data_IF_870928619506
#
_entry.id   IF_870928619506
#
_cell.length_a   1.000
_cell.length_b   1.000
_cell.length_c   1.000
_cell.angle_alpha   90.00
_cell.angle_beta   90.00
_cell.angle_gamma   90.00
#
_symmetry.space_group_name_H-M   'P 1'
#
loop_
_entity.id
_entity.type
_entity.pdbx_description
1 polymer ?
2 non-polymer ?
#
# COMPACT_ATOMS: atom_id res chain seq x y z
N UNK A 44 4.23 -13.06 2.29
CA UNK A 44 2.85 -12.61 2.36
C UNK A 44 2.68 -11.63 3.52
N UNK A 45 2.58 -10.35 3.19
CA UNK A 45 2.50 -9.27 4.16
C UNK A 45 1.14 -8.59 4.11
N UNK A 46 0.81 -7.90 5.21
CA UNK A 46 -0.42 -7.15 5.29
C UNK A 46 -0.37 -5.95 4.34
N UNK A 47 -1.51 -5.64 3.72
CA UNK A 47 -1.60 -4.48 2.87
C UNK A 47 -1.29 -3.21 3.67
N UNK A 48 -0.52 -2.31 3.05
CA UNK A 48 -0.01 -1.14 3.72
C UNK A 48 1.45 -1.22 4.06
N UNK A 49 2.05 -2.41 3.99
CA UNK A 49 3.47 -2.56 4.25
C UNK A 49 4.27 -1.85 3.17
N UNK A 50 5.26 -1.07 3.60
CA UNK A 50 6.08 -0.28 2.70
C UNK A 50 7.41 -1.00 2.47
N UNK A 51 7.71 -1.30 1.21
CA UNK A 51 8.95 -1.96 0.83
C UNK A 51 9.81 -1.01 0.01
N UNK A 52 11.07 -1.37 -0.15
CA UNK A 52 12.04 -0.56 -0.88
C UNK A 52 12.19 -1.07 -2.30
N UNK A 53 12.11 -0.17 -3.27
CA UNK A 53 12.39 -0.50 -4.65
C UNK A 53 13.90 -0.61 -4.87
N UNK A 54 14.29 -1.02 -6.08
CA UNK A 54 15.71 -1.15 -6.39
C UNK A 54 16.43 0.18 -6.35
N UNK A 55 15.71 1.28 -6.58
CA UNK A 55 16.33 2.60 -6.55
C UNK A 55 16.47 3.13 -5.13
N UNK A 56 15.55 2.78 -4.24
CA UNK A 56 15.59 3.24 -2.87
C UNK A 56 14.28 3.83 -2.39
N UNK A 57 13.43 4.23 -3.33
CA UNK A 57 12.13 4.78 -2.97
C UNK A 57 11.21 3.68 -2.46
N UNK A 58 10.10 4.11 -1.85
CA UNK A 58 9.16 3.18 -1.23
C UNK A 58 8.06 2.76 -2.21
N UNK A 59 7.40 1.66 -1.86
CA UNK A 59 6.28 1.13 -2.64
C UNK A 59 5.42 0.30 -1.71
N UNK A 60 4.10 0.46 -1.84
CA UNK A 60 3.19 -0.36 -1.05
C UNK A 60 3.23 -1.80 -1.52
N UNK A 61 3.05 -2.72 -0.56
CA UNK A 61 3.10 -4.14 -0.88
C UNK A 61 1.94 -4.53 -1.80
N UNK A 62 0.79 -3.87 -1.64
CA UNK A 62 -0.34 -4.12 -2.52
C UNK A 62 -0.16 -3.54 -3.91
N UNK A 63 0.81 -2.64 -4.08
CA UNK A 63 1.08 -2.01 -5.36
C UNK A 63 2.19 -2.70 -6.15
N UNK A 64 2.81 -3.73 -5.57
CA UNK A 64 3.86 -4.47 -6.27
C UNK A 64 3.23 -5.31 -7.38
N UNK A 65 3.86 -5.29 -8.54
CA UNK A 65 3.40 -6.03 -9.71
C UNK A 65 4.49 -6.97 -10.21
N UNK A 66 4.13 -7.82 -11.16
CA UNK A 66 5.08 -8.78 -11.71
C UNK A 66 6.19 -8.05 -12.45
N UNK A 67 7.44 -8.41 -12.14
CA UNK A 67 8.59 -7.78 -12.75
C UNK A 67 9.12 -6.56 -12.03
N UNK A 68 8.44 -6.10 -10.99
CA UNK A 68 8.89 -4.91 -10.26
C UNK A 68 10.22 -5.19 -9.57
N UNK A 69 11.03 -4.13 -9.45
CA UNK A 69 12.39 -4.24 -8.95
C UNK A 69 12.44 -3.79 -7.49
N UNK A 70 12.58 -4.76 -6.59
CA UNK A 70 12.74 -4.52 -5.17
C UNK A 70 14.23 -4.46 -4.81
N UNK A 71 14.52 -4.15 -3.55
CA UNK A 71 15.88 -4.00 -3.07
C UNK A 71 16.24 -5.16 -2.15
N UNK A 72 17.34 -5.84 -2.43
CA UNK A 72 17.80 -6.94 -1.62
C UNK A 72 18.70 -6.49 -0.50
N UNK A 73 18.98 -7.40 0.45
CA UNK A 73 19.81 -7.02 1.60
C UNK A 73 21.25 -6.72 1.26
N UNK A 74 21.75 -7.16 0.10
CA UNK A 74 23.12 -6.89 -0.30
C UNK A 74 23.24 -5.66 -1.21
N UNK A 75 22.14 -4.95 -1.44
CA UNK A 75 22.13 -3.76 -2.27
C UNK A 75 21.77 -3.97 -3.72
N UNK A 76 21.90 -5.18 -4.25
CA UNK A 76 21.51 -5.42 -5.63
C UNK A 76 20.00 -5.60 -5.73
N UNK A 77 19.50 -5.60 -6.96
CA UNK A 77 18.07 -5.60 -7.20
C UNK A 77 17.47 -7.00 -7.11
N UNK A 78 16.14 -7.03 -6.99
CA UNK A 78 15.37 -8.26 -6.93
C UNK A 78 14.16 -8.12 -7.86
N UNK A 79 13.70 -9.24 -8.39
CA UNK A 79 12.57 -9.26 -9.32
C UNK A 79 11.40 -9.99 -8.67
N UNK A 80 10.28 -9.30 -8.52
CA UNK A 80 9.08 -9.88 -7.94
C UNK A 80 8.21 -10.47 -9.05
N UNK A 81 7.55 -11.58 -8.74
CA UNK A 81 6.70 -12.26 -9.71
C UNK A 81 5.70 -13.13 -8.95
N UNK A 82 4.73 -13.65 -9.70
CA UNK A 82 3.66 -14.51 -9.18
C UNK A 82 2.96 -13.84 -7.99
N UNK A 83 2.26 -12.76 -8.33
CA UNK A 83 1.54 -11.99 -7.32
C UNK A 83 0.33 -12.78 -6.84
N UNK A 84 0.12 -12.77 -5.52
CA UNK A 84 -0.98 -13.49 -4.89
C UNK A 84 -1.60 -12.59 -3.83
N UNK A 85 -2.91 -12.65 -3.70
CA UNK A 85 -3.63 -11.82 -2.74
C UNK A 85 -4.62 -12.67 -1.97
N UNK A 86 -5.05 -12.15 -0.83
CA UNK A 86 -6.01 -12.87 -0.01
C UNK A 86 -6.52 -12.01 1.12
N UNK A 87 -7.26 -12.65 2.02
CA UNK A 87 -7.85 -11.95 3.15
C UNK A 87 -8.07 -12.96 4.28
N UNK A 88 -7.32 -12.80 5.36
CA UNK A 88 -7.45 -13.71 6.50
C UNK A 88 -6.93 -13.01 7.75
N UNK A 89 -7.13 -13.67 8.89
CA UNK A 89 -6.61 -13.18 10.15
C UNK A 89 -5.10 -13.36 10.19
N UNK A 90 -4.37 -12.27 10.38
CA UNK A 90 -2.92 -12.29 10.27
C UNK A 90 -2.27 -12.28 11.65
N UNK A 91 -0.95 -12.48 11.66
CA UNK A 91 -0.14 -12.46 12.86
C UNK A 91 0.62 -11.14 12.93
N UNK A 92 0.51 -10.47 14.07
CA UNK A 92 1.21 -9.23 14.36
C UNK A 92 2.40 -9.54 15.25
N UNK A 93 3.60 -9.27 14.75
CA UNK A 93 4.85 -9.47 15.47
C UNK A 93 5.35 -8.12 15.95
N UNK A 94 5.40 -7.95 17.27
CA UNK A 94 5.88 -6.72 17.88
C UNK A 94 7.31 -6.94 18.36
N UNK A 95 8.22 -6.12 17.82
CA UNK A 95 9.63 -6.10 18.21
C UNK A 95 9.97 -4.70 18.70
N UNK A 96 11.09 -4.59 19.41
CA UNK A 96 11.50 -3.31 19.94
C UNK A 96 12.01 -2.41 18.83
N UNK A 97 11.91 -1.10 19.07
CA UNK A 97 12.34 -0.05 18.15
C UNK A 97 11.53 -0.03 16.85
N UNK A 98 11.52 -1.14 16.12
CA UNK A 98 10.97 -1.15 14.77
C UNK A 98 9.45 -1.33 14.78
N UNK A 99 8.83 -0.88 13.68
CA UNK A 99 7.40 -1.02 13.48
C UNK A 99 7.00 -2.49 13.42
N UNK A 100 5.77 -2.77 13.87
CA UNK A 100 5.26 -4.13 13.90
C UNK A 100 5.24 -4.75 12.51
N UNK A 101 5.36 -6.07 12.46
CA UNK A 101 5.33 -6.83 11.22
C UNK A 101 4.09 -7.70 11.20
N UNK A 102 3.16 -7.42 10.28
CA UNK A 102 1.91 -8.16 10.17
C UNK A 102 2.01 -9.03 8.93
N UNK A 103 1.94 -10.34 9.12
CA UNK A 103 2.14 -11.28 8.03
C UNK A 103 1.22 -12.49 8.21
N UNK A 104 1.31 -13.44 7.28
CA UNK A 104 0.45 -14.62 7.32
C UNK A 104 1.08 -15.73 8.17
N UNK A 105 0.31 -16.81 8.35
CA UNK A 105 0.78 -17.94 9.14
C UNK A 105 1.93 -18.66 8.45
N UNK A 106 1.93 -18.71 7.12
CA UNK A 106 2.94 -19.43 6.37
C UNK A 106 4.15 -18.56 6.02
N UNK A 107 4.20 -17.34 6.53
CA UNK A 107 5.32 -16.45 6.24
C UNK A 107 6.61 -16.97 6.87
N UNK A 108 7.71 -16.86 6.13
CA UNK A 108 9.02 -17.31 6.59
C UNK A 108 9.78 -16.11 7.13
N UNK A 109 10.27 -16.23 8.37
CA UNK A 109 11.04 -15.18 9.02
C UNK A 109 12.52 -15.54 8.95
N UNK A 110 13.33 -14.57 8.55
CA UNK A 110 14.79 -14.69 8.54
C UNK A 110 15.31 -14.14 9.86
N UNK A 111 15.67 -15.04 10.79
CA UNK A 111 16.04 -14.66 12.14
C UNK A 111 17.47 -15.05 12.42
N UNK A 112 17.96 -14.58 13.57
CA UNK A 112 19.26 -14.95 14.10
C UNK A 112 19.08 -15.56 15.48
N UNK A 113 19.73 -16.68 15.72
CA UNK A 113 19.62 -17.42 16.97
C UNK A 113 20.95 -17.40 17.71
N UNK A 114 20.89 -17.29 19.03
CA UNK A 114 22.09 -17.29 19.84
C UNK A 114 22.82 -18.62 19.72
N UNK A 115 24.12 -18.60 20.04
CA UNK A 115 24.97 -19.77 19.96
C UNK A 115 24.97 -20.40 18.56
N UNK A 133 29.03 -15.67 16.59
CA UNK A 133 28.24 -15.56 17.80
C UNK A 133 26.80 -16.02 17.55
N UNK A 134 26.16 -15.43 16.54
CA UNK A 134 24.79 -15.75 16.17
C UNK A 134 24.78 -16.59 14.89
N UNK A 135 23.73 -17.41 14.75
CA UNK A 135 23.55 -18.28 13.60
C UNK A 135 22.29 -17.88 12.84
N UNK A 136 22.36 -17.94 11.52
CA UNK A 136 21.26 -17.53 10.65
C UNK A 136 20.27 -18.68 10.47
N UNK A 137 18.99 -18.42 10.73
CA UNK A 137 17.96 -19.45 10.72
C UNK A 137 16.70 -18.90 10.06
N UNK A 138 16.15 -19.65 9.10
CA UNK A 138 14.84 -19.35 8.53
C UNK A 138 13.80 -20.24 9.19
N UNK A 139 12.74 -19.63 9.72
CA UNK A 139 11.69 -20.36 10.42
C UNK A 139 10.34 -19.75 10.10
N UNK A 140 9.34 -20.61 9.90
CA UNK A 140 8.01 -20.12 9.56
C UNK A 140 7.35 -19.48 10.78
N UNK A 141 6.28 -18.71 10.51
CA UNK A 141 5.57 -18.01 11.59
C UNK A 141 4.84 -18.98 12.50
N UNK A 142 4.26 -20.05 11.93
CA UNK A 142 3.49 -20.99 12.72
C UNK A 142 4.37 -21.71 13.74
N UNK A 143 5.49 -22.28 13.28
CA UNK A 143 6.41 -22.96 14.18
C UNK A 143 6.94 -22.01 15.24
N UNK A 144 7.27 -20.78 14.85
CA UNK A 144 7.76 -19.81 15.83
C UNK A 144 6.69 -19.48 16.87
N UNK A 145 5.42 -19.45 16.46
CA UNK A 145 4.33 -19.26 17.41
C UNK A 145 4.27 -20.44 18.38
N UNK A 146 4.47 -21.66 17.87
CA UNK A 146 4.38 -22.83 18.73
C UNK A 146 5.59 -23.01 19.65
N UNK A 147 6.71 -22.34 19.38
CA UNK A 147 7.86 -22.45 20.26
C UNK A 147 7.58 -21.79 21.61
N UNK A 148 8.16 -22.32 22.69
CA UNK A 148 8.01 -21.68 24.00
C UNK A 148 8.73 -20.35 24.05
N UNK A 149 8.32 -19.52 25.02
CA UNK A 149 8.87 -18.16 25.13
C UNK A 149 10.36 -18.19 25.42
N UNK A 150 10.82 -19.15 26.23
CA UNK A 150 12.23 -19.25 26.53
C UNK A 150 13.05 -19.51 25.27
N UNK A 151 12.46 -20.18 24.29
CA UNK A 151 13.10 -20.37 23.00
C UNK A 151 12.87 -19.19 22.06
N UNK A 152 11.70 -18.54 22.14
CA UNK A 152 11.43 -17.38 21.31
C UNK A 152 12.39 -16.24 21.63
N UNK A 153 12.78 -16.09 22.89
CA UNK A 153 13.67 -15.00 23.28
C UNK A 153 15.08 -15.16 22.72
N UNK A 154 15.43 -16.33 22.18
CA UNK A 154 16.76 -16.54 21.60
C UNK A 154 16.86 -16.10 20.14
N UNK A 155 15.74 -15.77 19.50
CA UNK A 155 15.73 -15.39 18.09
C UNK A 155 15.65 -13.88 17.95
N UNK A 156 16.29 -13.37 16.89
CA UNK A 156 16.36 -11.94 16.65
C UNK A 156 16.11 -11.64 15.17
N UNK A 157 15.29 -10.63 14.91
CA UNK A 157 15.20 -10.05 13.58
C UNK A 157 16.47 -9.26 13.29
N UNK A 158 16.66 -8.92 12.01
CA UNK A 158 17.85 -8.15 11.65
C UNK A 158 17.54 -7.24 10.47
N UNK A 159 18.28 -6.13 10.42
CA UNK A 159 18.14 -5.11 9.38
C UNK A 159 19.51 -4.85 8.76
N UNK A 160 19.48 -4.34 7.53
CA UNK A 160 20.70 -4.05 6.79
C UNK A 160 20.99 -2.56 6.85
N UNK A 161 22.23 -2.22 7.22
CA UNK A 161 22.64 -0.83 7.34
C UNK A 161 24.02 -0.62 6.72
N UNK A 175 23.85 -4.26 10.04
CA UNK A 175 23.83 -5.55 10.73
C UNK A 175 23.34 -5.39 12.17
N UNK A 176 22.19 -4.74 12.33
CA UNK A 176 21.60 -4.51 13.65
C UNK A 176 20.65 -5.66 13.99
N UNK A 177 20.77 -6.17 15.21
CA UNK A 177 19.93 -7.26 15.69
C UNK A 177 18.83 -6.70 16.57
N UNK A 178 17.64 -7.28 16.47
CA UNK A 178 16.45 -6.78 17.13
C UNK A 178 15.71 -7.89 17.87
N UNK A 179 15.30 -7.60 19.09
CA UNK A 179 14.62 -8.57 19.92
C UNK A 179 13.18 -8.75 19.45
N UNK A 180 12.75 -10.00 19.31
CA UNK A 180 11.35 -10.33 19.06
C UNK A 180 10.71 -10.55 20.43
N UNK A 181 9.75 -9.69 20.78
CA UNK A 181 9.24 -9.71 22.14
C UNK A 181 7.74 -10.03 22.26
N UNK A 182 7.00 -9.99 21.16
CA UNK A 182 5.62 -10.47 21.23
C UNK A 182 5.14 -10.82 19.83
N UNK A 183 4.14 -11.69 19.77
CA UNK A 183 3.55 -12.10 18.50
C UNK A 183 2.17 -12.70 18.77
N UNK A 184 1.13 -12.07 18.22
CA UNK A 184 -0.23 -12.45 18.52
C UNK A 184 -1.07 -12.48 17.24
N UNK A 185 -2.17 -13.23 17.30
CA UNK A 185 -3.08 -13.33 16.17
C UNK A 185 -4.10 -12.20 16.21
N UNK A 186 -4.29 -11.55 15.07
CA UNK A 186 -5.23 -10.43 14.98
C UNK A 186 -6.66 -10.89 15.17
N UNK A 187 -7.50 -9.98 15.65
CA UNK A 187 -8.89 -10.31 15.94
C UNK A 187 -9.72 -10.43 14.67
N UNK A 188 -9.59 -9.47 13.76
CA UNK A 188 -10.42 -9.45 12.57
C UNK A 188 -9.60 -9.72 11.31
N UNK A 189 -10.21 -10.30 10.28
CA UNK A 189 -9.47 -10.59 9.04
C UNK A 189 -8.95 -9.31 8.38
N UNK A 190 -7.94 -9.50 7.53
CA UNK A 190 -7.26 -8.39 6.87
C UNK A 190 -6.77 -8.86 5.51
N UNK A 191 -6.83 -7.97 4.53
CA UNK A 191 -6.30 -8.26 3.21
C UNK A 191 -4.78 -8.30 3.24
N UNK A 192 -4.21 -9.24 2.47
CA UNK A 192 -2.76 -9.40 2.41
C UNK A 192 -2.34 -9.65 0.96
N UNK A 193 -1.09 -9.28 0.67
CA UNK A 193 -0.48 -9.48 -0.64
C UNK A 193 0.87 -10.17 -0.46
N UNK A 194 1.25 -10.97 -1.46
CA UNK A 194 2.49 -11.71 -1.43
C UNK A 194 2.99 -11.97 -2.83
N UNK A 195 4.24 -12.42 -2.91
CA UNK A 195 4.92 -12.67 -4.17
C UNK A 195 6.18 -13.47 -3.86
N UNK A 196 6.94 -13.79 -4.91
CA UNK A 196 8.21 -14.50 -4.79
C UNK A 196 9.33 -13.58 -5.27
N UNK A 197 10.53 -13.86 -4.78
CA UNK A 197 11.71 -13.03 -5.05
C UNK A 197 12.84 -13.93 -5.51
N UNK A 198 13.55 -13.49 -6.54
CA UNK A 198 14.67 -14.25 -7.10
C UNK A 198 15.90 -14.08 -6.22
N UNK A 199 17.03 -14.64 -6.68
CA UNK A 199 18.33 -14.56 -5.97
C UNK A 199 18.15 -15.22 -4.61
N UNK A 200 18.63 -14.62 -3.51
CA UNK A 200 18.48 -15.22 -2.19
C UNK A 200 17.05 -15.16 -1.66
N UNK A 201 16.09 -14.69 -2.46
CA UNK A 201 14.69 -14.62 -2.06
C UNK A 201 14.48 -13.72 -0.85
N UNK A 202 15.34 -12.71 -0.69
CA UNK A 202 15.26 -11.76 0.41
C UNK A 202 15.01 -10.36 -0.15
N UNK A 203 14.24 -9.57 0.59
CA UNK A 203 13.97 -8.19 0.21
C UNK A 203 13.96 -7.33 1.47
N UNK A 204 13.87 -6.02 1.28
CA UNK A 204 13.99 -5.06 2.37
C UNK A 204 12.68 -4.31 2.57
N UNK A 205 12.31 -4.11 3.84
CA UNK A 205 11.20 -3.25 4.19
C UNK A 205 11.66 -1.79 4.14
N UNK A 206 10.70 -0.87 4.31
CA UNK A 206 11.03 0.55 4.30
C UNK A 206 12.02 0.92 5.39
N UNK A 207 11.95 0.24 6.54
CA UNK A 207 12.90 0.43 7.62
C UNK A 207 14.09 -0.52 7.53
N UNK A 208 14.38 -1.02 6.32
CA UNK A 208 15.52 -1.88 6.03
C UNK A 208 15.45 -3.23 6.73
N UNK A 209 14.28 -3.62 7.23
CA UNK A 209 14.14 -4.95 7.82
C UNK A 209 14.19 -6.01 6.72
N UNK A 210 14.99 -7.05 6.95
CA UNK A 210 15.17 -8.10 5.95
C UNK A 210 14.02 -9.09 6.05
N UNK A 211 13.36 -9.34 4.92
CA UNK A 211 12.23 -10.24 4.85
C UNK A 211 12.50 -11.34 3.83
N UNK A 212 11.84 -12.48 4.03
CA UNK A 212 11.92 -13.66 3.19
C UNK A 212 10.57 -13.91 2.52
N UNK A 213 10.59 -14.72 1.46
CA UNK A 213 9.37 -15.12 0.76
C UNK A 213 8.26 -15.55 1.72
N UNK B 44 -4.59 14.72 12.19
CA UNK B 44 -3.65 14.31 11.14
C UNK B 44 -2.92 13.04 11.53
N UNK B 45 -3.33 11.92 10.95
CA UNK B 45 -2.77 10.61 11.28
C UNK B 45 -2.01 10.04 10.10
N UNK B 46 -1.12 9.10 10.41
CA UNK B 46 -0.36 8.42 9.37
C UNK B 46 -1.28 7.52 8.55
N UNK B 47 -1.01 7.45 7.24
CA UNK B 47 -1.77 6.57 6.38
C UNK B 47 -1.60 5.11 6.81
N UNK B 48 -2.70 4.37 6.77
CA UNK B 48 -2.77 3.02 7.26
C UNK B 48 -3.50 2.86 8.57
N UNK B 49 -3.73 3.96 9.29
CA UNK B 49 -4.49 3.89 10.53
C UNK B 49 -5.94 3.51 10.25
N UNK B 50 -6.45 2.55 11.01
CA UNK B 50 -7.81 2.04 10.83
C UNK B 50 -8.73 2.71 11.83
N UNK B 51 -9.77 3.37 11.33
CA UNK B 51 -10.75 4.05 12.15
C UNK B 51 -12.10 3.36 12.04
N UNK B 52 -12.99 3.67 12.98
CA UNK B 52 -14.32 3.07 13.02
C UNK B 52 -15.35 4.02 12.43
N UNK B 53 -16.17 3.51 11.51
CA UNK B 53 -17.31 4.27 11.01
C UNK B 53 -18.44 4.27 12.02
N UNK B 54 -19.50 5.02 11.72
CA UNK B 54 -20.63 5.11 12.63
C UNK B 54 -21.34 3.76 12.78
N UNK B 55 -21.23 2.90 11.78
CA UNK B 55 -21.88 1.59 11.85
C UNK B 55 -21.07 0.60 12.69
N UNK B 56 -19.74 0.72 12.68
CA UNK B 56 -18.90 -0.19 13.42
C UNK B 56 -17.76 -0.78 12.61
N UNK B 57 -17.91 -0.78 11.29
CA UNK B 57 -16.89 -1.31 10.41
C UNK B 57 -15.68 -0.38 10.38
N UNK B 58 -14.56 -0.90 9.86
CA UNK B 58 -13.31 -0.15 9.83
C UNK B 58 -13.18 0.63 8.52
N UNK B 59 -12.28 1.61 8.54
CA UNK B 59 -12.02 2.44 7.37
C UNK B 59 -10.63 3.03 7.52
N UNK B 60 -9.88 3.03 6.41
CA UNK B 60 -8.56 3.65 6.41
C UNK B 60 -8.70 5.16 6.52
N UNK B 61 -7.72 5.79 7.18
CA UNK B 61 -7.76 7.23 7.37
C UNK B 61 -7.62 7.96 6.03
N UNK B 62 -6.85 7.40 5.10
CA UNK B 62 -6.70 8.02 3.78
C UNK B 62 -7.92 7.84 2.90
N UNK B 63 -8.83 6.94 3.26
CA UNK B 63 -10.03 6.69 2.47
C UNK B 63 -11.24 7.46 2.99
N UNK B 64 -11.10 8.20 4.08
CA UNK B 64 -12.21 8.99 4.60
C UNK B 64 -12.44 10.19 3.69
N UNK B 65 -13.70 10.46 3.38
CA UNK B 65 -14.09 11.57 2.51
C UNK B 65 -15.04 12.50 3.24
N UNK B 66 -15.37 13.60 2.59
CA UNK B 66 -16.27 14.59 3.17
C UNK B 66 -17.67 14.00 3.33
N UNK B 67 -18.26 14.20 4.50
CA UNK B 67 -19.58 13.71 4.79
C UNK B 67 -19.63 12.29 5.33
N UNK B 68 -18.51 11.59 5.39
CA UNK B 68 -18.49 10.24 5.94
C UNK B 68 -18.83 10.27 7.42
N UNK B 69 -19.48 9.20 7.88
CA UNK B 69 -19.99 9.12 9.25
C UNK B 69 -19.05 8.26 10.09
N UNK B 70 -18.29 8.89 10.97
CA UNK B 70 -17.45 8.18 11.91
C UNK B 70 -18.19 7.96 13.23
N UNK B 71 -17.56 7.21 14.13
CA UNK B 71 -18.16 6.85 15.41
C UNK B 71 -17.42 7.56 16.53
N UNK B 72 -18.16 8.28 17.36
CA UNK B 72 -17.59 9.02 18.48
C UNK B 72 -17.50 8.18 19.74
N UNK B 73 -16.77 8.68 20.74
CA UNK B 73 -16.60 7.89 21.97
C UNK B 73 -17.88 7.71 22.77
N UNK B 74 -18.91 8.52 22.54
CA UNK B 74 -20.17 8.39 23.24
C UNK B 74 -21.19 7.57 22.49
N UNK B 75 -20.82 6.98 21.35
CA UNK B 75 -21.72 6.16 20.57
C UNK B 75 -22.44 6.91 19.45
N UNK B 76 -22.50 8.23 19.51
CA UNK B 76 -23.18 9.00 18.48
C UNK B 76 -22.27 9.15 17.25
N UNK B 77 -22.87 9.63 16.17
CA UNK B 77 -22.18 9.72 14.90
C UNK B 77 -21.35 11.00 14.81
N UNK B 78 -20.43 11.02 13.85
CA UNK B 78 -19.59 12.18 13.60
C UNK B 78 -19.52 12.44 12.10
N UNK B 79 -19.34 13.70 11.73
CA UNK B 79 -19.27 14.11 10.33
C UNK B 79 -17.87 14.63 10.03
N UNK B 80 -17.20 14.00 9.07
CA UNK B 80 -15.86 14.40 8.68
C UNK B 80 -15.91 15.38 7.52
N UNK B 81 -14.99 16.35 7.54
CA UNK B 81 -14.93 17.37 6.51
C UNK B 81 -13.54 17.98 6.51
N UNK B 82 -13.27 18.80 5.51
CA UNK B 82 -11.99 19.48 5.32
C UNK B 82 -10.83 18.49 5.34
N UNK B 83 -10.80 17.66 4.29
CA UNK B 83 -9.76 16.65 4.17
C UNK B 83 -8.43 17.31 3.84
N UNK B 84 -7.36 16.85 4.48
CA UNK B 84 -6.03 17.41 4.31
C UNK B 84 -5.02 16.26 4.25
N UNK B 85 -4.04 16.39 3.37
CA UNK B 85 -3.02 15.37 3.18
C UNK B 85 -1.63 16.02 3.15
N UNK B 86 -0.61 15.20 3.40
CA UNK B 86 0.75 15.69 3.37
C UNK B 86 1.74 14.56 3.51
N UNK B 87 3.01 14.94 3.67
CA UNK B 87 4.08 13.96 3.80
C UNK B 87 5.24 14.62 4.54
N UNK B 88 5.52 14.15 5.75
CA UNK B 88 6.61 14.69 6.56
C UNK B 88 7.02 13.64 7.58
N UNK B 89 8.10 13.93 8.30
CA UNK B 89 8.56 13.06 9.36
C UNK B 89 7.60 13.14 10.55
N UNK B 90 7.04 12.00 10.93
CA UNK B 90 5.99 11.94 11.94
C UNK B 90 6.54 11.46 13.27
N UNK B 91 5.69 11.55 14.30
CA UNK B 91 6.02 11.08 15.64
C UNK B 91 5.32 9.74 15.90
N UNK B 92 6.09 8.76 16.37
CA UNK B 92 5.55 7.45 16.70
C UNK B 92 5.36 7.36 18.21
N UNK B 93 4.12 7.17 18.64
CA UNK B 93 3.78 7.04 20.05
C UNK B 93 3.54 5.57 20.35
N UNK B 94 4.39 5.00 21.20
CA UNK B 94 4.30 3.59 21.57
C UNK B 94 3.65 3.48 22.94
N UNK B 95 2.55 2.73 23.01
CA UNK B 95 1.88 2.43 24.25
C UNK B 95 1.81 0.91 24.45
N UNK B 96 1.59 0.50 25.69
CA UNK B 96 1.53 -0.92 26.03
C UNK B 96 0.20 -1.52 25.57
N UNK B 97 0.28 -2.78 25.13
CA UNK B 97 -0.88 -3.60 24.74
C UNK B 97 -1.68 -3.01 23.58
N UNK B 98 -1.32 -1.81 23.13
CA UNK B 98 -2.03 -1.15 22.05
C UNK B 98 -1.11 -0.90 20.87
N UNK B 99 -1.71 -0.81 19.68
CA UNK B 99 -0.96 -0.49 18.47
C UNK B 99 -0.41 0.93 18.56
N UNK B 100 0.76 1.13 17.96
CA UNK B 100 1.40 2.45 17.99
C UNK B 100 0.52 3.49 17.31
N UNK B 101 0.67 4.74 17.76
CA UNK B 101 -0.06 5.87 17.20
C UNK B 101 0.95 6.81 16.54
N UNK B 102 0.87 6.92 15.23
CA UNK B 102 1.77 7.75 14.44
C UNK B 102 0.97 8.95 13.94
N UNK B 103 1.39 10.14 14.33
CA UNK B 103 0.67 11.37 14.01
C UNK B 103 1.67 12.48 13.75
N UNK B 104 1.15 13.67 13.44
CA UNK B 104 1.98 14.82 13.10
C UNK B 104 2.37 15.59 14.36
N UNK B 105 3.23 16.59 14.18
CA UNK B 105 3.68 17.40 15.30
C UNK B 105 2.55 18.24 15.90
N UNK B 106 1.61 18.69 15.07
CA UNK B 106 0.51 19.53 15.51
C UNK B 106 -0.72 18.73 15.93
N UNK B 107 -0.60 17.40 15.98
CA UNK B 107 -1.74 16.57 16.36
C UNK B 107 -2.08 16.77 17.83
N UNK B 108 -3.37 16.82 18.13
CA UNK B 108 -3.87 17.02 19.48
C UNK B 108 -4.20 15.67 20.09
N UNK B 109 -3.67 15.40 21.27
CA UNK B 109 -3.89 14.15 21.98
C UNK B 109 -4.98 14.34 23.03
N UNK B 110 -5.93 13.41 23.05
CA UNK B 110 -6.98 13.40 24.07
C UNK B 110 -6.49 12.54 25.22
N UNK B 111 -6.03 13.20 26.29
CA UNK B 111 -5.41 12.52 27.40
C UNK B 111 -6.20 12.75 28.69
N UNK B 112 -5.81 12.01 29.73
CA UNK B 112 -6.34 12.18 31.08
C UNK B 112 -5.18 12.48 32.01
N UNK B 113 -5.34 13.48 32.87
CA UNK B 113 -4.32 13.90 33.80
C UNK B 113 -4.78 13.64 35.23
N UNK B 114 -3.87 13.20 36.08
CA UNK B 114 -4.20 12.95 37.47
C UNK B 114 -4.60 14.24 38.17
N UNK B 115 -5.30 14.09 39.29
CA UNK B 115 -5.82 15.22 40.07
C UNK B 115 -6.73 16.10 39.22
N UNK B 133 -11.13 11.95 40.05
CA UNK B 133 -9.77 11.47 40.23
C UNK B 133 -8.84 12.00 39.15
N UNK B 134 -9.22 11.76 37.89
CA UNK B 134 -8.43 12.22 36.75
C UNK B 134 -9.11 13.40 36.07
N UNK B 135 -8.30 14.23 35.42
CA UNK B 135 -8.76 15.42 34.73
C UNK B 135 -8.50 15.29 33.24
N UNK B 136 -9.45 15.77 32.43
CA UNK B 136 -9.37 15.66 30.98
C UNK B 136 -8.59 16.84 30.42
N UNK B 137 -7.57 16.54 29.60
CA UNK B 137 -6.66 17.55 29.08
C UNK B 137 -6.38 17.26 27.62
N UNK B 138 -6.54 18.28 26.76
CA UNK B 138 -6.12 18.22 25.37
C UNK B 138 -4.78 18.93 25.23
N UNK B 139 -3.79 18.24 24.69
CA UNK B 139 -2.44 18.79 24.53
C UNK B 139 -1.86 18.28 23.22
N UNK B 140 -1.15 19.17 22.52
CA UNK B 140 -0.55 18.79 21.25
C UNK B 140 0.65 17.87 21.48
N UNK B 141 1.09 17.24 20.39
CA UNK B 141 2.21 16.31 20.47
C UNK B 141 3.50 17.06 20.77
N UNK B 142 3.66 18.26 20.18
CA UNK B 142 4.89 19.02 20.38
C UNK B 142 5.03 19.47 21.83
N UNK B 143 3.97 20.07 22.40
CA UNK B 143 4.02 20.49 23.79
C UNK B 143 4.24 19.30 24.73
N UNK B 144 3.59 18.17 24.44
CA UNK B 144 3.79 16.98 25.27
C UNK B 144 5.22 16.47 25.18
N UNK B 145 5.84 16.59 23.99
CA UNK B 145 7.24 16.22 23.85
C UNK B 145 8.12 17.16 24.67
N UNK B 146 7.80 18.45 24.69
CA UNK B 146 8.61 19.42 25.42
C UNK B 146 8.40 19.33 26.93
N UNK B 147 7.37 18.63 27.39
CA UNK B 147 7.15 18.46 28.81
C UNK B 147 8.23 17.55 29.40
N UNK B 148 8.61 17.76 30.66
CA UNK B 148 9.58 16.86 31.30
C UNK B 148 9.00 15.47 31.51
N UNK B 149 9.91 14.51 31.69
CA UNK B 149 9.50 13.11 31.81
C UNK B 149 8.63 12.88 33.04
N UNK B 150 9.02 13.45 34.19
CA UNK B 150 8.24 13.32 35.41
C UNK B 150 6.90 14.03 35.32
N UNK B 151 6.69 14.87 34.31
CA UNK B 151 5.37 15.40 33.99
C UNK B 151 4.66 14.58 32.94
N UNK B 152 5.41 14.02 31.99
CA UNK B 152 4.83 13.15 30.98
C UNK B 152 4.20 11.90 31.59
N UNK B 153 4.79 11.39 32.68
CA UNK B 153 4.28 10.18 33.31
C UNK B 153 2.91 10.38 33.95
N UNK B 154 2.43 11.61 34.08
CA UNK B 154 1.13 11.89 34.67
C UNK B 154 -0.02 11.79 33.69
N UNK B 155 0.25 11.67 32.40
CA UNK B 155 -0.78 11.63 31.38
C UNK B 155 -1.04 10.20 30.92
N UNK B 156 -2.30 9.92 30.57
CA UNK B 156 -2.74 8.60 30.15
C UNK B 156 -3.67 8.72 28.94
N UNK B 157 -3.45 7.86 27.95
CA UNK B 157 -4.43 7.70 26.90
C UNK B 157 -5.65 6.96 27.44
N UNK B 158 -6.75 7.00 26.70
CA UNK B 158 -7.98 6.35 27.14
C UNK B 158 -8.80 5.89 25.94
N UNK B 159 -9.61 4.86 26.18
CA UNK B 159 -10.49 4.29 25.17
C UNK B 159 -11.91 4.23 25.72
N UNK B 160 -12.87 4.27 24.80
CA UNK B 160 -14.28 4.26 25.16
C UNK B 160 -14.89 2.88 24.90
N UNK B 161 -15.58 2.35 25.90
CA UNK B 161 -16.22 1.04 25.78
C UNK B 161 -17.62 1.07 26.41
N UNK B 175 -13.66 3.21 29.59
CA UNK B 175 -12.83 4.21 30.27
C UNK B 175 -11.55 3.58 30.82
N UNK B 176 -10.82 2.88 29.95
CA UNK B 176 -9.57 2.23 30.32
C UNK B 176 -8.41 3.19 30.09
N UNK B 177 -7.52 3.29 31.09
CA UNK B 177 -6.38 4.19 31.03
C UNK B 177 -5.12 3.40 30.68
N UNK B 178 -4.24 4.00 29.88
CA UNK B 178 -3.06 3.32 29.37
C UNK B 178 -1.84 4.21 29.57
N UNK B 179 -0.75 3.61 30.03
CA UNK B 179 0.48 4.33 30.29
C UNK B 179 1.19 4.67 28.98
N UNK B 180 1.60 5.93 28.84
CA UNK B 180 2.48 6.36 27.75
C UNK B 180 3.92 6.27 28.25
N UNK B 181 4.78 5.60 27.48
CA UNK B 181 6.14 5.34 27.94
C UNK B 181 7.23 5.71 26.93
N UNK B 182 6.85 6.03 25.70
CA UNK B 182 7.83 6.46 24.72
C UNK B 182 7.15 7.22 23.59
N UNK B 183 7.90 8.12 22.97
CA UNK B 183 7.45 8.89 21.82
C UNK B 183 8.65 9.51 21.13
N UNK B 184 8.87 9.15 19.86
CA UNK B 184 10.05 9.57 19.13
C UNK B 184 9.67 10.01 17.73
N UNK B 185 10.53 10.82 17.13
CA UNK B 185 10.34 11.30 15.76
C UNK B 185 10.94 10.31 14.77
N UNK B 186 10.17 9.94 13.75
CA UNK B 186 10.65 8.99 12.75
C UNK B 186 11.76 9.61 11.91
N UNK B 187 12.64 8.74 11.40
CA UNK B 187 13.79 9.21 10.63
C UNK B 187 13.41 9.58 9.20
N UNK B 188 12.46 8.87 8.59
CA UNK B 188 12.09 9.12 7.21
C UNK B 188 10.67 9.67 7.12
N UNK B 189 10.41 10.61 6.20
CA UNK B 189 9.05 11.14 6.06
C UNK B 189 8.06 10.05 5.63
N UNK B 190 6.78 10.32 5.88
CA UNK B 190 5.72 9.36 5.62
C UNK B 190 4.45 10.13 5.28
N UNK B 191 3.66 9.59 4.36
CA UNK B 191 2.40 10.21 4.00
C UNK B 191 1.42 10.14 5.17
N UNK B 192 0.65 11.21 5.35
CA UNK B 192 -0.32 11.31 6.43
C UNK B 192 -1.61 11.92 5.92
N UNK B 193 -2.71 11.58 6.58
CA UNK B 193 -4.02 12.11 6.24
C UNK B 193 -4.67 12.70 7.48
N UNK B 194 -5.49 13.73 7.28
CA UNK B 194 -6.16 14.40 8.37
C UNK B 194 -7.47 15.01 7.92
N UNK B 195 -8.25 15.43 8.90
CA UNK B 195 -9.57 16.03 8.67
C UNK B 195 -10.03 16.65 9.97
N UNK B 196 -11.22 17.25 9.94
CA UNK B 196 -11.84 17.81 11.13
C UNK B 196 -13.14 17.06 11.40
N UNK B 197 -13.57 17.08 12.65
CA UNK B 197 -14.74 16.35 13.10
C UNK B 197 -15.64 17.29 13.89
N UNK B 198 -16.95 17.21 13.66
CA UNK B 198 -17.92 18.05 14.33
C UNK B 198 -18.15 17.53 15.74
N UNK B 199 -19.13 18.13 16.43
CA UNK B 199 -19.52 17.75 17.80
C UNK B 199 -18.30 17.94 18.70
N UNK B 200 -17.99 16.99 19.58
CA UNK B 200 -16.83 17.12 20.47
C UNK B 200 -15.50 16.98 19.75
N UNK B 201 -15.50 16.82 18.42
CA UNK B 201 -14.27 16.69 17.63
C UNK B 201 -13.45 15.48 18.05
N UNK B 202 -14.11 14.43 18.54
CA UNK B 202 -13.45 13.21 18.96
C UNK B 202 -13.93 12.04 18.11
N UNK B 203 -13.01 11.12 17.82
CA UNK B 203 -13.33 9.91 17.08
C UNK B 203 -12.54 8.75 17.67
N UNK B 204 -12.86 7.54 17.23
CA UNK B 204 -12.28 6.32 17.76
C UNK B 204 -11.47 5.60 16.70
N UNK B 205 -10.33 5.05 17.11
CA UNK B 205 -9.54 4.18 16.25
C UNK B 205 -10.16 2.79 16.24
N UNK B 206 -9.59 1.89 15.42
CA UNK B 206 -10.13 0.53 15.32
C UNK B 206 -10.09 -0.18 16.67
N UNK B 207 -9.08 0.11 17.49
CA UNK B 207 -8.99 -0.42 18.84
C UNK B 207 -9.68 0.47 19.87
N UNK B 208 -10.64 1.29 19.43
CA UNK B 208 -11.47 2.14 20.28
C UNK B 208 -10.66 3.21 21.01
N UNK B 209 -9.44 3.48 20.56
CA UNK B 209 -8.64 4.55 21.14
C UNK B 209 -9.22 5.90 20.77
N UNK B 210 -9.35 6.79 21.75
CA UNK B 210 -9.96 8.09 21.52
C UNK B 210 -8.93 9.03 20.89
N UNK B 211 -9.30 9.62 19.75
CA UNK B 211 -8.43 10.51 19.01
C UNK B 211 -9.11 11.86 18.82
N UNK B 212 -8.30 12.89 18.61
CA UNK B 212 -8.76 14.25 18.38
C UNK B 212 -8.36 14.67 16.97
N UNK B 213 -9.05 15.70 16.46
CA UNK B 213 -8.74 16.28 15.15
C UNK B 213 -7.25 16.51 14.93
N UNK C 44 -4.60 -6.07 -29.24
CA UNK C 44 -4.27 -7.37 -28.67
C UNK C 44 -3.67 -7.20 -27.28
N UNK C 45 -4.47 -7.47 -26.25
CA UNK C 45 -4.08 -7.29 -24.86
C UNK C 45 -4.01 -8.64 -24.17
N UNK C 46 -3.28 -8.67 -23.05
CA UNK C 46 -3.16 -9.88 -22.24
C UNK C 46 -4.49 -10.22 -21.59
N UNK C 47 -4.79 -11.51 -21.52
CA UNK C 47 -5.99 -11.96 -20.82
C UNK C 47 -5.95 -11.54 -19.36
N UNK C 48 -7.10 -11.09 -18.86
CA UNK C 48 -7.19 -10.53 -17.52
C UNK C 48 -7.32 -9.02 -17.51
N UNK C 49 -7.06 -8.35 -18.63
CA UNK C 49 -7.23 -6.91 -18.70
C UNK C 49 -8.70 -6.54 -18.55
N UNK C 50 -8.99 -5.56 -17.71
CA UNK C 50 -10.36 -5.15 -17.42
C UNK C 50 -10.70 -3.92 -18.25
N UNK C 51 -11.73 -4.03 -19.07
CA UNK C 51 -12.19 -2.94 -19.92
C UNK C 51 -13.57 -2.47 -19.46
N UNK C 52 -13.95 -1.29 -19.94
CA UNK C 52 -15.24 -0.69 -19.58
C UNK C 52 -16.25 -0.93 -20.67
N UNK C 53 -17.43 -1.42 -20.28
CA UNK C 53 -18.55 -1.53 -21.20
C UNK C 53 -19.19 -0.17 -21.42
N UNK C 54 -20.18 -0.12 -22.32
CA UNK C 54 -20.85 1.14 -22.60
C UNK C 54 -21.62 1.65 -21.39
N UNK C 55 -22.04 0.76 -20.50
CA UNK C 55 -22.78 1.18 -19.31
C UNK C 55 -21.84 1.69 -18.22
N UNK C 56 -20.63 1.14 -18.12
CA UNK C 56 -19.69 1.56 -17.11
C UNK C 56 -19.09 0.40 -16.34
N UNK C 57 -19.76 -0.75 -16.36
CA UNK C 57 -19.26 -1.93 -15.66
C UNK C 57 -18.06 -2.50 -16.40
N UNK C 58 -17.36 -3.41 -15.71
CA UNK C 58 -16.13 -3.98 -16.25
C UNK C 58 -16.42 -5.25 -17.04
N UNK C 59 -15.44 -5.65 -17.85
CA UNK C 59 -15.55 -6.86 -18.66
C UNK C 59 -14.14 -7.33 -18.98
N UNK C 60 -13.93 -8.64 -18.88
CA UNK C 60 -12.64 -9.22 -19.24
C UNK C 60 -12.43 -9.14 -20.75
N UNK C 61 -11.18 -8.95 -21.15
CA UNK C 61 -10.87 -8.82 -22.57
C UNK C 61 -11.15 -10.13 -23.31
N UNK C 62 -10.93 -11.28 -22.65
CA UNK C 62 -11.22 -12.57 -23.26
C UNK C 62 -12.70 -12.88 -23.31
N UNK C 63 -13.54 -12.15 -22.57
CA UNK C 63 -14.98 -12.39 -22.53
C UNK C 63 -15.75 -11.50 -23.50
N UNK C 64 -15.09 -10.59 -24.21
CA UNK C 64 -15.77 -9.75 -25.19
C UNK C 64 -16.15 -10.59 -26.40
N UNK C 65 -17.36 -10.36 -26.91
CA UNK C 65 -17.87 -11.07 -28.07
C UNK C 65 -18.24 -10.07 -29.17
N UNK C 66 -18.48 -10.60 -30.36
CA UNK C 66 -18.81 -9.75 -31.50
C UNK C 66 -20.12 -9.02 -31.24
N UNK C 67 -20.07 -7.69 -31.29
CA UNK C 67 -21.23 -6.86 -31.03
C UNK C 67 -21.26 -6.23 -29.66
N UNK C 68 -20.32 -6.56 -28.79
CA UNK C 68 -20.29 -5.99 -27.45
C UNK C 68 -20.01 -4.50 -27.51
N UNK C 69 -20.59 -3.77 -26.55
CA UNK C 69 -20.53 -2.31 -26.52
C UNK C 69 -19.48 -1.86 -25.50
N UNK C 70 -18.36 -1.36 -26.00
CA UNK C 70 -17.32 -0.80 -25.15
C UNK C 70 -17.52 0.71 -24.99
N UNK C 71 -16.68 1.32 -24.18
CA UNK C 71 -16.76 2.74 -23.86
C UNK C 71 -15.60 3.49 -24.50
N UNK C 72 -15.91 4.53 -25.26
CA UNK C 72 -14.90 5.33 -25.90
C UNK C 72 -14.44 6.48 -25.03
N UNK C 73 -13.35 7.14 -25.43
CA UNK C 73 -12.81 8.24 -24.61
C UNK C 73 -13.70 9.46 -24.56
N UNK C 74 -14.64 9.61 -25.49
CA UNK C 74 -15.54 10.74 -25.52
C UNK C 74 -16.87 10.46 -24.83
N UNK C 75 -17.02 9.29 -24.21
CA UNK C 75 -18.24 8.92 -23.53
C UNK C 75 -19.22 8.11 -24.37
N UNK C 76 -19.09 8.15 -25.68
CA UNK C 76 -19.99 7.39 -26.54
C UNK C 76 -19.56 5.93 -26.60
N UNK C 77 -20.43 5.11 -27.17
CA UNK C 77 -20.21 3.66 -27.18
C UNK C 77 -19.32 3.26 -28.35
N UNK C 78 -18.79 2.05 -28.26
CA UNK C 78 -17.96 1.46 -29.30
C UNK C 78 -18.41 0.03 -29.56
N UNK C 79 -18.22 -0.44 -30.79
CA UNK C 79 -18.64 -1.77 -31.19
C UNK C 79 -17.41 -2.61 -31.52
N UNK C 80 -17.26 -3.72 -30.82
CA UNK C 80 -16.15 -4.64 -31.05
C UNK C 80 -16.55 -5.72 -32.04
N UNK C 81 -15.59 -6.14 -32.86
CA UNK C 81 -15.82 -7.16 -33.87
C UNK C 81 -14.48 -7.80 -34.22
N UNK C 82 -14.56 -8.90 -34.97
CA UNK C 82 -13.38 -9.66 -35.39
C UNK C 82 -12.54 -10.03 -34.17
N UNK C 83 -13.11 -10.92 -33.35
CA UNK C 83 -12.44 -11.36 -32.14
C UNK C 83 -11.25 -12.24 -32.52
N UNK C 84 -10.13 -12.03 -31.85
CA UNK C 84 -8.89 -12.74 -32.13
C UNK C 84 -8.20 -13.08 -30.82
N UNK C 85 -7.65 -14.30 -30.75
CA UNK C 85 -6.96 -14.79 -29.57
C UNK C 85 -5.63 -15.42 -29.98
N UNK C 86 -4.74 -15.57 -29.02
CA UNK C 86 -3.45 -16.16 -29.29
C UNK C 86 -2.66 -16.40 -28.02
N UNK C 87 -1.39 -16.76 -28.21
CA UNK C 87 -0.51 -17.06 -27.09
C UNK C 87 0.93 -16.82 -27.54
N UNK C 88 1.57 -15.79 -26.96
CA UNK C 88 2.95 -15.48 -27.30
C UNK C 88 3.56 -14.67 -26.15
N UNK C 89 4.87 -14.45 -26.25
CA UNK C 89 5.56 -13.62 -25.28
C UNK C 89 5.17 -12.16 -25.48
N UNK C 90 4.63 -11.54 -24.44
CA UNK C 90 4.07 -10.20 -24.54
C UNK C 90 5.03 -9.16 -23.94
N UNK C 91 4.70 -7.90 -24.19
CA UNK C 91 5.46 -6.77 -23.66
C UNK C 91 4.72 -6.16 -22.48
N UNK C 92 5.43 -5.96 -21.38
CA UNK C 92 4.88 -5.36 -20.18
C UNK C 92 5.30 -3.89 -20.12
N UNK C 93 4.31 -3.00 -20.14
CA UNK C 93 4.54 -1.56 -20.09
C UNK C 93 4.22 -1.09 -18.68
N UNK C 94 5.24 -0.62 -17.98
CA UNK C 94 5.10 -0.14 -16.60
C UNK C 94 5.07 1.38 -16.58
N UNK C 95 4.02 1.92 -15.97
CA UNK C 95 3.89 3.36 -15.76
C UNK C 95 3.82 3.65 -14.27
N UNK C 96 4.08 4.91 -13.92
CA UNK C 96 4.11 5.30 -12.51
C UNK C 96 2.69 5.36 -11.95
N UNK C 97 2.46 4.63 -10.86
CA UNK C 97 1.17 4.61 -10.16
C UNK C 97 0.03 4.22 -11.09
N UNK C 98 0.26 3.20 -11.90
CA UNK C 98 -0.78 2.63 -12.75
C UNK C 98 -0.54 1.13 -12.89
N UNK C 99 -1.61 0.39 -13.14
CA UNK C 99 -1.48 -1.04 -13.38
C UNK C 99 -0.72 -1.27 -14.68
N UNK C 100 0.08 -2.34 -14.71
CA UNK C 100 0.88 -2.64 -15.89
C UNK C 100 -0.01 -2.88 -17.10
N UNK C 101 0.54 -2.59 -18.27
CA UNK C 101 -0.14 -2.82 -19.55
C UNK C 101 0.65 -3.88 -20.30
N UNK C 102 0.06 -5.06 -20.46
CA UNK C 102 0.69 -6.17 -21.13
C UNK C 102 -0.01 -6.37 -22.48
N UNK C 103 0.75 -6.23 -23.56
CA UNK C 103 0.20 -6.29 -24.91
C UNK C 103 1.21 -6.95 -25.84
N UNK C 104 0.82 -7.06 -27.11
CA UNK C 104 1.65 -7.72 -28.12
C UNK C 104 2.63 -6.74 -28.76
N UNK C 105 3.51 -7.29 -29.60
CA UNK C 105 4.51 -6.47 -30.27
C UNK C 105 3.88 -5.51 -31.27
N UNK C 106 2.79 -5.92 -31.92
CA UNK C 106 2.13 -5.11 -32.94
C UNK C 106 1.06 -4.19 -32.37
N UNK C 107 0.91 -4.14 -31.04
CA UNK C 107 -0.10 -3.29 -30.43
C UNK C 107 0.25 -1.82 -30.65
N UNK C 108 -0.76 -1.02 -30.94
CA UNK C 108 -0.60 0.41 -31.19
C UNK C 108 -0.90 1.16 -29.90
N UNK C 109 0.03 2.02 -29.49
CA UNK C 109 -0.13 2.81 -28.28
C UNK C 109 -0.56 4.22 -28.64
N UNK C 110 -1.58 4.73 -27.95
CA UNK C 110 -2.04 6.10 -28.10
C UNK C 110 -1.30 6.95 -27.08
N UNK C 111 -0.28 7.68 -27.54
CA UNK C 111 0.61 8.43 -26.69
C UNK C 111 0.52 9.92 -26.99
N UNK C 112 1.17 10.71 -26.15
CA UNK C 112 1.31 12.15 -26.34
C UNK C 112 2.79 12.50 -26.37
N UNK C 113 3.18 13.32 -27.34
CA UNK C 113 4.57 13.71 -27.53
C UNK C 113 4.71 15.20 -27.28
N UNK C 114 5.80 15.58 -26.60
CA UNK C 114 6.08 16.98 -26.34
C UNK C 114 6.34 17.73 -27.64
N UNK C 115 5.96 19.00 -27.65
CA UNK C 115 6.07 19.86 -28.84
C UNK C 115 5.33 19.25 -30.03
N UNK C 133 0.77 22.26 -26.82
CA UNK C 133 1.94 21.85 -26.07
C UNK C 133 2.34 20.42 -26.40
N UNK C 134 1.40 19.49 -26.28
CA UNK C 134 1.64 18.09 -26.58
C UNK C 134 1.00 17.72 -27.90
N UNK C 135 1.59 16.72 -28.57
CA UNK C 135 1.12 16.24 -29.86
C UNK C 135 0.64 14.80 -29.74
N UNK C 136 -0.44 14.48 -30.43
CA UNK C 136 -1.03 13.15 -30.39
C UNK C 136 -0.36 12.27 -31.45
N UNK C 137 0.13 11.12 -31.03
CA UNK C 137 0.91 10.23 -31.90
C UNK C 137 0.48 8.79 -31.63
N UNK C 138 0.20 8.06 -32.71
CA UNK C 138 -0.04 6.61 -32.63
C UNK C 138 1.26 5.91 -33.03
N UNK C 139 1.75 5.03 -32.15
CA UNK C 139 3.01 4.34 -32.38
C UNK C 139 2.88 2.92 -31.86
N UNK C 140 3.44 1.96 -32.60
CA UNK C 140 3.37 0.56 -32.20
C UNK C 140 4.31 0.30 -31.03
N UNK C 141 4.10 -0.86 -30.39
CA UNK C 141 4.92 -1.23 -29.24
C UNK C 141 6.35 -1.54 -29.67
N UNK C 142 6.52 -2.17 -30.83
CA UNK C 142 7.85 -2.53 -31.30
C UNK C 142 8.70 -1.30 -31.59
N UNK C 143 8.15 -0.36 -32.38
CA UNK C 143 8.88 0.87 -32.69
C UNK C 143 9.20 1.65 -31.43
N UNK C 144 8.27 1.70 -30.49
CA UNK C 144 8.53 2.40 -29.23
C UNK C 144 9.62 1.69 -28.42
N UNK C 145 9.68 0.36 -28.49
CA UNK C 145 10.76 -0.37 -27.83
C UNK C 145 12.09 -0.02 -28.46
N UNK C 146 12.13 0.11 -29.78
CA UNK C 146 13.39 0.42 -30.45
C UNK C 146 13.83 1.87 -30.26
N UNK C 147 12.95 2.74 -29.79
CA UNK C 147 13.31 4.14 -29.58
C UNK C 147 14.32 4.27 -28.44
N UNK C 148 15.23 5.24 -28.53
CA UNK C 148 16.16 5.49 -27.43
C UNK C 148 15.44 6.04 -26.21
N UNK C 149 16.11 5.91 -25.06
CA UNK C 149 15.50 6.32 -23.79
C UNK C 149 15.23 7.82 -23.77
N UNK C 150 16.12 8.62 -24.36
CA UNK C 150 15.89 10.06 -24.39
C UNK C 150 14.65 10.41 -25.20
N UNK C 151 14.29 9.59 -26.18
CA UNK C 151 13.05 9.76 -26.92
C UNK C 151 11.86 9.10 -26.23
N UNK C 152 12.09 7.97 -25.56
CA UNK C 152 11.02 7.32 -24.82
C UNK C 152 10.50 8.22 -23.69
N UNK C 153 11.39 8.98 -23.07
CA UNK C 153 10.97 9.88 -21.99
C UNK C 153 10.13 11.04 -22.48
N UNK C 154 10.07 11.27 -23.79
CA UNK C 154 9.25 12.35 -24.34
C UNK C 154 7.81 11.95 -24.58
N UNK C 155 7.48 10.66 -24.47
CA UNK C 155 6.14 10.18 -24.71
C UNK C 155 5.43 9.92 -23.38
N UNK C 156 4.13 10.16 -23.38
CA UNK C 156 3.31 10.02 -22.17
C UNK C 156 2.01 9.31 -22.53
N UNK C 157 1.62 8.35 -21.70
CA UNK C 157 0.27 7.81 -21.80
C UNK C 157 -0.73 8.85 -21.32
N UNK C 158 -2.00 8.62 -21.63
CA UNK C 158 -3.04 9.55 -21.22
C UNK C 158 -4.35 8.80 -21.00
N UNK C 159 -5.16 9.33 -20.11
CA UNK C 159 -6.45 8.74 -19.76
C UNK C 159 -7.55 9.79 -19.88
N UNK C 160 -8.75 9.33 -20.19
CA UNK C 160 -9.90 10.20 -20.37
C UNK C 160 -10.82 10.10 -19.17
N UNK C 161 -11.20 11.24 -18.61
CA UNK C 161 -12.10 11.27 -17.46
C UNK C 161 -13.14 12.36 -17.61
N UNK C 175 -7.61 14.28 -18.89
CA UNK C 175 -6.41 14.48 -19.68
C UNK C 175 -5.16 14.40 -18.82
N UNK C 176 -5.03 13.31 -18.06
CA UNK C 176 -3.89 13.11 -17.18
C UNK C 176 -2.80 12.36 -17.94
N UNK C 177 -1.57 12.87 -17.86
CA UNK C 177 -0.43 12.28 -18.54
C UNK C 177 0.42 11.48 -17.56
N UNK C 178 0.96 10.36 -18.03
CA UNK C 178 1.68 9.42 -17.20
C UNK C 178 3.02 9.08 -17.84
N UNK C 179 4.08 9.06 -17.04
CA UNK C 179 5.41 8.78 -17.53
C UNK C 179 5.58 7.28 -17.78
N UNK C 180 6.10 6.92 -18.95
CA UNK C 180 6.53 5.56 -19.24
C UNK C 180 8.01 5.46 -18.89
N UNK C 181 8.35 4.62 -17.92
CA UNK C 181 9.73 4.55 -17.45
C UNK C 181 10.36 3.17 -17.56
N UNK C 182 9.58 2.17 -17.98
CA UNK C 182 10.14 0.87 -18.28
C UNK C 182 9.18 0.12 -19.19
N UNK C 183 9.75 -0.78 -20.00
CA UNK C 183 8.98 -1.63 -20.91
C UNK C 183 9.86 -2.78 -21.35
N UNK C 184 9.44 -4.01 -21.03
CA UNK C 184 10.27 -5.18 -21.28
C UNK C 184 9.41 -6.31 -21.85
N UNK C 185 10.08 -7.24 -22.52
CA UNK C 185 9.44 -8.42 -23.07
C UNK C 185 9.44 -9.52 -22.01
N UNK C 186 8.27 -10.13 -21.81
CA UNK C 186 8.16 -11.16 -20.79
C UNK C 186 8.97 -12.40 -21.17
N UNK C 187 9.45 -13.11 -20.16
CA UNK C 187 10.29 -14.29 -20.36
C UNK C 187 9.49 -15.52 -20.76
N UNK C 188 8.17 -15.50 -20.61
CA UNK C 188 7.32 -16.65 -20.86
C UNK C 188 6.07 -16.24 -21.62
N UNK C 189 5.61 -17.07 -22.56
CA UNK C 189 4.40 -16.72 -23.32
C UNK C 189 3.17 -16.64 -22.43
N UNK C 190 2.16 -15.94 -22.93
CA UNK C 190 0.93 -15.70 -22.20
C UNK C 190 -0.21 -15.59 -23.19
N UNK C 191 -1.38 -16.11 -22.79
CA UNK C 191 -2.57 -16.02 -23.64
C UNK C 191 -3.02 -14.57 -23.76
N UNK C 192 -3.46 -14.19 -24.95
CA UNK C 192 -3.91 -12.83 -25.21
C UNK C 192 -5.15 -12.86 -26.10
N UNK C 193 -5.96 -11.80 -25.99
CA UNK C 193 -7.16 -11.64 -26.80
C UNK C 193 -7.13 -10.26 -27.44
N UNK C 194 -7.74 -10.15 -28.63
CA UNK C 194 -7.76 -8.89 -29.34
C UNK C 194 -9.00 -8.77 -30.21
N UNK C 195 -9.23 -7.55 -30.70
CA UNK C 195 -10.39 -7.22 -31.51
C UNK C 195 -10.16 -5.85 -32.13
N UNK C 196 -11.15 -5.40 -32.92
CA UNK C 196 -11.11 -4.09 -33.54
C UNK C 196 -12.28 -3.26 -33.01
N UNK C 197 -12.12 -1.95 -33.08
CA UNK C 197 -13.09 -1.00 -32.55
C UNK C 197 -13.42 0.03 -33.62
N UNK C 198 -14.70 0.37 -33.74
CA UNK C 198 -15.17 1.33 -34.73
C UNK C 198 -14.87 2.75 -34.25
N UNK C 199 -15.37 3.73 -35.01
CA UNK C 199 -15.19 5.17 -34.72
C UNK C 199 -13.68 5.46 -34.72
N UNK C 200 -13.16 6.19 -33.75
CA UNK C 200 -11.73 6.48 -33.67
C UNK C 200 -10.88 5.27 -33.31
N UNK C 201 -11.50 4.09 -33.17
CA UNK C 201 -10.80 2.85 -32.82
C UNK C 201 -10.13 2.94 -31.46
N UNK C 202 -10.69 3.74 -30.56
CA UNK C 202 -10.17 3.91 -29.21
C UNK C 202 -11.20 3.43 -28.20
N UNK C 203 -10.72 2.83 -27.12
CA UNK C 203 -11.56 2.38 -26.02
C UNK C 203 -10.84 2.64 -24.71
N UNK C 204 -11.55 2.43 -23.61
CA UNK C 204 -11.05 2.75 -22.27
C UNK C 204 -10.85 1.48 -21.45
N UNK C 205 -9.76 1.46 -20.69
CA UNK C 205 -9.51 0.41 -19.72
C UNK C 205 -10.32 0.69 -18.46
N UNK C 206 -10.28 -0.24 -17.51
CA UNK C 206 -11.04 -0.07 -16.28
C UNK C 206 -10.63 1.19 -15.52
N UNK C 207 -9.35 1.57 -15.60
CA UNK C 207 -8.87 2.80 -15.02
C UNK C 207 -8.93 3.98 -16.00
N UNK C 208 -9.81 3.90 -17.00
CA UNK C 208 -10.06 4.96 -17.97
C UNK C 208 -8.86 5.25 -18.87
N UNK C 209 -7.88 4.34 -18.91
CA UNK C 209 -6.74 4.53 -19.80
C UNK C 209 -7.17 4.34 -21.25
N UNK C 210 -6.73 5.26 -22.11
CA UNK C 210 -7.13 5.24 -23.51
C UNK C 210 -6.27 4.23 -24.25
N UNK C 211 -6.92 3.31 -24.96
CA UNK C 211 -6.25 2.24 -25.69
C UNK C 211 -6.62 2.29 -27.16
N UNK C 212 -5.74 1.73 -27.98
CA UNK C 212 -5.92 1.64 -29.42
C UNK C 212 -6.03 0.17 -29.82
N UNK C 213 -6.57 -0.06 -31.02
CA UNK C 213 -6.69 -1.41 -31.58
C UNK C 213 -5.43 -2.24 -31.40
X LIG D 1 4.22 -15.27 2.03
X LIG E 1 -2.89 -20.25 4.37
X LIG F 1 15.54 -19.08 2.97
X LIG G 1 -4.31 16.90 12.55
X LIG H 1 2.01 21.49 11.24
X LIG I 1 -10.83 18.76 22.19
X LIG J 1 -4.21 -6.09 -31.44
X LIG K 1 2.48 -9.99 -35.10
X LIG L 1 -5.27 5.60 -34.52
#
# INVERSE_FOLDING_TARGET
>A
XGSSHHHHHHSSGLVPRGSHXASXTGGQQXGRGSEFELRRQASCLQNGTRLLRADGSEILVEDVQEGDQLLGPDGTSRTASKIVRGEERLYRIKADELEDLVCTHNHILSLYKERSGSEQDPSPSTDPSSTDSYERVDITVDDFVRLPQQEQQKYRLFRSTDFKRADQPSTSSLATLLHIMSIDLEEKPTKWSGFVVDKDSLYLRHDYLVLHNS
>B
XGSSHHHHHHSSGLVPRGSHXASXTGGQQXGRGSEFELRRQASCLQNGTRLLRADGSEILVEDVQEGDQLLGPDGTSRTASKIVRGEERLYRIKADELEDLVCTHNHILSLYKERSGSEQDPSPSTDPSSTDSYERVDITVDDFVRLPQQEQQKYRLFRSTDFKRADQPSTSSLATLLHIMSIDLEEKPTKWSGFVVDKDSLYLRHDYLVLHNS
>C
XGSSHHHHHHSSGLVPRGSHXASXTGGQQXGRGSEFELRRQASCLQNGTRLLRADGSEILVEDVQEGDQLLGPDGTSRTASKIVRGEERLYRIKADELEDLVCTHNHILSLYKERSGSEQDPSPSTDPSSTDSYERVDITVDDFVRLPQQEQQKYRLFRSTDFKRADQPSTSSLATLLHIMSIDLEEKPTKWSGFVVDKDSLYLRHDYLVLHNS
>D hetero
1 PT PT
>E hetero
1 PT PT
>F hetero
1 PT PT
>G hetero
1 PT PT
>H hetero
1 PT PT
>I hetero
1 PT PT
>J hetero
1 PT PT
>K hetero
1 PT PT
>L hetero
1 PT PT
#
